data_IF_001387588996
#
_entry.id   IF_001387588996
#
_cell.length_a   1.000
_cell.length_b   1.000
_cell.length_c   1.000
_cell.angle_alpha   90.00
_cell.angle_beta   90.00
_cell.angle_gamma   90.00
#
_symmetry.space_group_name_H-M   'P 1'
#
loop_
_entity.id
_entity.type
_entity.pdbx_description
1 polymer ?
#
# COMPACT_ATOMS: atom_id res chain seq x y z
N UNK A 1 6.46 15.06 -5.59
CA UNK A 1 5.80 13.81 -6.77
C UNK A 1 4.82 13.04 -6.10
N UNK A 2 3.63 13.10 -6.61
CA UNK A 2 2.65 12.36 -5.41
C UNK A 2 2.93 10.77 -6.14
N UNK A 3 2.21 9.51 -5.34
CA UNK A 3 1.89 8.05 -5.36
C UNK A 3 1.06 8.42 -6.86
N UNK A 4 -0.04 8.94 -7.42
CA UNK A 4 -0.71 8.89 -8.65
C UNK A 4 -0.01 9.43 -9.74
N UNK A 5 1.18 10.55 -9.53
CA UNK A 5 1.70 11.00 -10.73
C UNK A 5 2.66 9.72 -10.77
N UNK A 6 3.49 9.08 -9.82
CA UNK A 6 4.54 7.99 -10.30
C UNK A 6 3.77 6.50 -10.69
N UNK A 7 2.49 6.41 -10.39
CA UNK A 7 1.86 5.27 -11.13
C UNK A 7 1.36 5.76 -12.15
N UNK A 8 1.14 6.99 -12.74
CA UNK A 8 0.85 7.56 -14.25
C UNK A 8 1.80 7.57 -15.19
N UNK A 9 2.96 7.98 -14.70
CA UNK A 9 4.29 7.83 -14.74
C UNK A 9 4.92 6.31 -15.72
N UNK A 10 4.64 5.16 -14.49
CA UNK A 10 5.03 3.90 -14.76
C UNK A 10 3.95 3.34 -15.52
N UNK A 11 2.55 3.40 -15.50
CA UNK A 11 1.94 2.73 -16.47
C UNK A 11 2.12 3.35 -18.76
N UNK A 12 2.86 4.66 -18.60
CA UNK A 12 3.67 5.37 -19.44
C UNK A 12 4.80 4.44 -20.27
N UNK A 13 5.52 3.55 -19.08
CA UNK A 13 7.24 3.04 -19.64
C UNK A 13 6.42 1.78 -20.58
N UNK A 14 7.56 1.56 -21.78
CA UNK A 14 7.73 0.30 -22.37
C UNK A 14 7.52 -0.69 -20.97
N UNK A 15 7.12 -2.18 -22.08
CA UNK A 15 6.76 -2.82 -20.67
C UNK A 15 7.74 -3.86 -20.23
N UNK A 16 9.05 -3.41 -20.79
CA UNK A 16 10.85 -3.83 -20.11
C UNK A 16 11.04 -3.53 -19.45
N UNK A 17 10.90 -1.94 -19.44
CA UNK A 17 11.18 -1.03 -18.47
C UNK A 17 10.67 -1.33 -17.20
N UNK A 18 9.18 -1.36 -17.16
CA UNK A 18 8.11 -2.22 -16.00
C UNK A 18 8.60 -3.12 -15.05
N UNK A 19 8.71 -4.09 -15.97
CA UNK A 19 9.40 -5.68 -15.82
C UNK A 19 10.85 -5.64 -14.94
N UNK A 20 11.58 -4.27 -15.47
CA UNK A 20 13.12 -4.20 -14.34
C UNK A 20 12.53 -3.62 -13.40
N UNK A 21 11.43 -2.56 -13.00
CA UNK A 21 11.19 -1.68 -11.82
C UNK A 21 11.04 -3.04 -11.09
N UNK A 22 9.40 -3.39 -11.76
CA UNK A 22 9.06 -4.73 -10.60
C UNK A 22 10.07 -5.63 -10.35
N UNK A 23 10.99 -6.53 -11.09
CA UNK A 23 12.28 -6.75 -10.62
C UNK A 23 12.86 -6.07 -9.12
N UNK A 24 12.98 -5.10 -9.34
CA UNK A 24 14.20 -4.23 -7.74
C UNK A 24 12.44 -4.12 -6.83
N UNK A 25 11.65 -4.00 -7.41
CA UNK A 25 10.91 -4.36 -6.11
C UNK A 25 10.72 -5.57 -5.68
N UNK A 26 10.58 -6.66 -5.95
CA UNK A 26 10.36 -7.91 -5.73
C UNK A 26 11.92 -8.66 -4.76
N UNK A 27 13.08 -7.57 -5.36
CA UNK A 27 14.46 -8.31 -5.00
C UNK A 27 14.60 -7.74 -3.90
N UNK A 28 13.96 -6.16 -3.29
CA UNK A 28 13.98 -5.45 -2.34
C UNK A 28 13.24 -6.05 -0.87
N UNK A 29 13.66 -6.58 -0.32
CA UNK A 29 12.76 -7.37 0.86
C UNK A 29 12.16 -6.28 1.67
N UNK A 30 12.04 -5.17 2.32
CA UNK A 30 11.52 -3.82 2.98
C UNK A 30 10.27 -3.48 1.80
N UNK A 31 10.68 -3.20 0.40
CA UNK A 31 9.61 -3.06 -0.14
C UNK A 31 8.83 -3.91 -1.06
N UNK A 32 9.08 -4.93 -0.93
CA UNK A 32 8.05 -6.26 -0.99
C UNK A 32 7.36 -6.28 0.00
N UNK A 33 7.56 -5.96 1.75
CA UNK A 33 6.73 -6.28 2.92
C UNK A 33 6.06 -4.76 1.94
N UNK A 34 6.20 -3.84 1.98
CA UNK A 34 5.20 -2.46 1.57
C UNK A 34 4.11 -2.72 0.82
N UNK A 35 4.32 -3.73 -0.64
CA UNK A 35 3.94 -3.85 -1.69
C UNK A 35 2.80 -4.85 -1.17
N UNK A 36 2.81 -5.86 -0.60
CA UNK A 36 1.99 -6.44 0.80
C UNK A 36 1.27 -5.99 1.38
N UNK A 37 0.88 -4.69 2.55
CA UNK A 37 0.48 -3.83 2.59
C UNK A 37 -0.10 -2.38 2.38
N UNK A 38 0.02 -2.52 0.84
CA UNK A 38 -0.45 -1.64 0.14
C UNK A 38 -1.59 -2.39 -0.67
N UNK A 39 -1.50 -3.35 -0.59
CA UNK A 39 -2.82 -4.66 -1.48
C UNK A 39 -3.53 -5.09 -0.39
N UNK A 40 -3.13 -5.26 0.77
CA UNK A 40 -3.96 -5.54 1.70
C UNK A 40 -4.94 -4.08 2.36
N UNK A 41 -3.99 -2.73 2.35
CA UNK A 41 -4.87 -2.03 2.72
C UNK A 41 -5.90 -1.53 1.46
N UNK A 42 -5.40 -2.15 0.18
CA UNK A 42 -6.15 -1.54 -0.96
C UNK A 42 -7.62 -2.46 -0.93
N UNK A 43 -7.59 -3.39 -0.28
CA UNK A 43 -8.42 -4.63 -0.07
C UNK A 43 -9.43 -4.71 0.60
N UNK A 44 -8.92 -3.87 1.87
CA UNK A 44 -9.72 -3.34 3.07
C UNK A 44 -10.40 -2.08 2.84
N UNK A 45 -10.15 -1.27 1.89
CA UNK A 45 -10.62 -0.04 1.38
C UNK A 45 -12.43 0.68 1.75
N UNK A 46 -12.77 -0.69 1.23
CA UNK A 46 -14.63 -0.76 1.51
C UNK A 46 -15.05 -1.77 2.99
N UNK A 47 -13.98 -2.29 3.86
CA UNK A 47 -14.25 -2.13 5.33
C UNK A 47 -15.09 -1.27 6.08
N UNK A 48 -16.38 -1.62 6.61
CA UNK A 48 -16.77 -0.56 7.91
C UNK A 48 -15.78 0.41 8.67
N UNK A 49 -15.95 1.49 8.14
CA UNK A 49 -14.87 2.64 8.85
C UNK A 49 -15.55 2.47 10.68
N UNK A 50 -14.46 2.14 11.43
CA UNK A 50 -14.63 2.00 12.85
C UNK A 50 -14.37 3.19 13.56
N UNK A 51 -14.76 4.17 14.44
CA UNK A 51 -14.03 4.65 15.18
C UNK A 51 -13.25 4.56 16.10
N UNK A 52 -12.12 5.51 16.14
CA UNK A 52 -10.56 4.76 17.15
C UNK A 52 -11.25 4.70 18.61
N UNK A 53 -11.99 5.50 18.86
CA UNK A 53 -12.42 5.76 20.15
C UNK A 53 -13.33 4.62 20.57
N UNK A 54 -14.04 4.05 19.81
CA UNK A 54 -14.58 2.70 19.71
C UNK A 54 -14.02 1.40 20.39
N UNK A 55 -12.44 1.62 19.40
CA UNK A 55 -11.73 0.53 19.62
C UNK A 55 -10.85 0.92 20.77
N UNK A 56 -10.28 1.52 21.21
CA UNK A 56 -9.66 2.30 22.34
C UNK A 56 -10.68 1.63 23.64
N UNK A 57 -12.00 1.97 23.40
CA UNK A 57 -12.88 1.25 23.93
C UNK A 57 -12.66 -0.65 24.84
N UNK A 58 -12.72 -0.83 23.81
CA UNK A 58 -12.71 -2.69 23.64
C UNK A 58 -11.43 -2.83 24.47
N UNK A 59 -10.42 -2.42 24.00
CA UNK A 59 -8.98 -2.64 23.80
C UNK A 59 -8.78 -1.95 25.67
N UNK A 60 -9.25 -1.17 26.06
CA UNK A 60 -9.57 -0.53 27.63
C UNK A 60 -8.48 0.32 28.10
N UNK A 61 -8.09 0.78 26.65
CA UNK A 61 -6.94 1.62 26.84
C UNK A 61 -7.84 3.42 26.89
N UNK A 62 -7.39 3.95 27.68
CA UNK A 62 -7.68 5.73 28.07
C UNK A 62 -6.44 6.04 27.17
N UNK A 63 -7.11 6.71 26.20
CA UNK A 63 -6.80 7.97 25.54
C UNK A 63 -7.73 9.21 25.42
#
# INVERSE_FOLDING_TARGET
MSAKEFIEGLKKLPDSERERIFASLVENEEWREDLLDLMTLSERQNEPTRPIDAVFKDLNIDA
#
